data_IF_174130844967
#
_entry.id   IF_174130844967
#
_cell.length_a   1.000
_cell.length_b   1.000
_cell.length_c   1.000
_cell.angle_alpha   90.00
_cell.angle_beta   90.00
_cell.angle_gamma   90.00
#
_symmetry.space_group_name_H-M   'P 1'
#
loop_
_entity.id
_entity.type
_entity.pdbx_description
1 polymer ?
2 non-polymer ?
3 non-polymer ?
4 water ?
#
# COMPACT_ATOMS: atom_id res chain seq x y z
N UNK A 9 -5.29 31.89 2.34
CA UNK A 9 -5.39 30.85 3.36
C UNK A 9 -4.04 30.62 4.03
N UNK A 10 -2.99 31.24 3.49
CA UNK A 10 -1.64 31.01 3.98
C UNK A 10 -1.37 31.63 5.34
N UNK A 11 -2.38 32.19 6.01
CA UNK A 11 -2.18 32.76 7.33
C UNK A 11 -2.94 32.01 8.40
N UNK A 12 -3.39 30.80 8.08
CA UNK A 12 -4.22 30.03 9.01
C UNK A 12 -3.39 29.48 10.17
N UNK A 13 -2.24 28.87 9.86
CA UNK A 13 -1.45 28.23 10.90
C UNK A 13 -0.75 29.23 11.80
N UNK A 14 -0.35 30.38 11.24
CA UNK A 14 0.20 31.43 12.10
C UNK A 14 -0.89 32.11 12.92
N UNK A 15 -2.15 32.03 12.49
CA UNK A 15 -3.24 32.56 13.29
C UNK A 15 -3.57 31.64 14.46
N UNK A 16 -3.52 30.33 14.24
CA UNK A 16 -3.77 29.35 15.29
C UNK A 16 -2.55 29.09 16.17
N UNK A 17 -1.38 29.59 15.79
CA UNK A 17 -0.18 29.38 16.57
C UNK A 17 0.50 28.05 16.33
N UNK A 18 0.35 27.49 15.13
CA UNK A 18 0.94 26.20 14.78
C UNK A 18 2.20 26.45 13.97
N UNK A 19 3.34 25.86 14.35
CA UNK A 19 4.57 26.13 13.60
C UNK A 19 4.59 25.38 12.28
N UNK A 20 5.45 25.85 11.39
CA UNK A 20 5.60 25.26 10.08
C UNK A 20 6.41 26.11 9.13
N UNK A 21 6.81 25.54 8.00
CA UNK A 21 7.61 26.30 7.04
C UNK A 21 6.79 27.36 6.33
N UNK A 22 7.40 28.53 6.13
CA UNK A 22 6.70 29.64 5.51
C UNK A 22 6.36 29.31 4.05
N UNK A 23 5.10 29.41 3.65
CA UNK A 23 4.70 29.07 2.28
C UNK A 23 4.93 30.21 1.31
N UNK A 24 5.23 29.83 0.05
CA UNK A 24 5.30 30.77 -1.04
C UNK A 24 3.91 30.96 -1.67
N UNK A 25 3.63 32.15 -2.21
CA UNK A 25 2.33 32.37 -2.86
C UNK A 25 2.09 31.37 -3.98
N UNK A 26 0.82 30.94 -4.10
CA UNK A 26 0.37 29.95 -5.08
C UNK A 26 0.94 28.55 -4.81
N UNK A 27 2.25 28.47 -4.61
CA UNK A 27 2.90 27.17 -4.48
C UNK A 27 2.73 26.57 -3.09
N UNK A 28 2.67 27.39 -2.05
CA UNK A 28 2.67 26.85 -0.71
C UNK A 28 4.05 26.34 -0.38
N UNK A 29 4.15 25.10 0.09
CA UNK A 29 5.43 24.49 0.44
C UNK A 29 5.84 23.40 -0.55
N UNK A 30 5.26 23.36 -1.75
CA UNK A 30 5.48 22.23 -2.64
C UNK A 30 6.91 22.17 -3.17
N UNK A 31 7.63 23.29 -3.21
CA UNK A 31 9.03 23.23 -3.63
C UNK A 31 9.86 22.37 -2.69
N UNK A 32 9.46 22.29 -1.41
CA UNK A 32 10.16 21.46 -0.45
C UNK A 32 9.98 19.97 -0.71
N UNK A 33 9.16 19.59 -1.70
CA UNK A 33 9.02 18.20 -2.11
C UNK A 33 10.12 17.74 -3.06
N UNK A 34 11.10 18.62 -3.37
CA UNK A 34 12.15 18.24 -4.31
C UNK A 34 12.99 17.09 -3.78
N UNK A 35 13.12 16.99 -2.46
CA UNK A 35 13.83 15.88 -1.83
C UNK A 35 12.90 14.71 -1.50
N UNK A 36 11.68 14.73 -2.01
CA UNK A 36 10.69 13.73 -1.66
C UNK A 36 9.92 14.10 -0.41
N UNK A 37 8.60 13.99 -0.45
CA UNK A 37 7.80 14.40 0.70
C UNK A 37 8.04 13.54 1.93
N UNK A 38 8.68 12.38 1.79
CA UNK A 38 9.05 11.60 2.96
C UNK A 38 10.15 12.29 3.77
N UNK A 39 11.20 12.77 3.08
CA UNK A 39 12.24 13.52 3.76
C UNK A 39 11.69 14.84 4.31
N UNK A 40 10.77 15.47 3.58
CA UNK A 40 10.14 16.68 4.06
C UNK A 40 9.37 16.43 5.36
N UNK A 41 8.71 15.27 5.46
CA UNK A 41 8.00 14.94 6.69
C UNK A 41 8.97 14.71 7.84
N UNK A 42 10.11 14.06 7.57
CA UNK A 42 11.08 13.81 8.63
C UNK A 42 11.70 15.11 9.13
N UNK A 43 12.08 15.99 8.21
CA UNK A 43 12.69 17.26 8.61
C UNK A 43 11.71 18.11 9.41
N UNK A 44 10.45 18.17 8.96
CA UNK A 44 9.45 18.91 9.71
C UNK A 44 9.23 18.30 11.09
N UNK A 45 9.28 16.96 11.18
CA UNK A 45 9.15 16.31 12.48
C UNK A 45 10.32 16.66 13.39
N UNK A 46 11.53 16.77 12.82
CA UNK A 46 12.72 16.95 13.64
C UNK A 46 12.80 18.35 14.23
N UNK A 47 12.27 19.36 13.55
CA UNK A 47 12.45 20.74 13.97
C UNK A 47 11.18 21.42 14.46
N UNK A 48 10.02 20.76 14.39
CA UNK A 48 8.79 21.36 14.85
C UNK A 48 8.11 20.60 15.99
N UNK A 49 8.20 19.27 16.01
CA UNK A 49 7.69 18.52 17.13
C UNK A 49 6.46 17.68 16.83
N UNK A 50 5.51 17.69 17.76
CA UNK A 50 4.34 16.82 17.66
C UNK A 50 3.38 17.24 16.55
N UNK A 51 3.37 18.53 16.21
CA UNK A 51 2.35 19.08 15.32
C UNK A 51 2.98 20.18 14.48
N UNK A 52 2.67 20.19 13.19
CA UNK A 52 3.07 21.29 12.33
C UNK A 52 2.10 21.37 11.16
N UNK A 53 2.10 22.53 10.50
CA UNK A 53 1.24 22.76 9.37
C UNK A 53 2.01 23.23 8.16
N UNK A 54 1.46 22.96 6.99
CA UNK A 54 2.04 23.40 5.73
C UNK A 54 0.93 23.45 4.69
N UNK A 55 1.27 23.93 3.49
CA UNK A 55 0.29 24.22 2.47
C UNK A 55 0.66 23.53 1.17
N UNK A 56 -0.21 22.64 0.70
CA UNK A 56 -0.13 22.10 -0.65
C UNK A 56 -0.86 23.08 -1.55
N UNK A 57 -0.11 24.07 -2.05
CA UNK A 57 -0.74 25.18 -2.75
C UNK A 57 -1.49 26.06 -1.76
N UNK A 58 -2.80 26.13 -1.91
CA UNK A 58 -3.64 26.85 -0.96
C UNK A 58 -4.23 25.94 0.10
N UNK A 59 -4.02 24.64 0.00
CA UNK A 59 -4.65 23.70 0.92
C UNK A 59 -3.85 23.57 2.20
N UNK A 60 -4.40 23.98 3.35
CA UNK A 60 -3.68 23.76 4.61
C UNK A 60 -3.69 22.29 4.98
N UNK A 61 -2.53 21.81 5.45
CA UNK A 61 -2.36 20.43 5.88
C UNK A 61 -1.73 20.45 7.26
N UNK A 62 -2.36 19.78 8.21
CA UNK A 62 -1.87 19.72 9.58
C UNK A 62 -1.37 18.31 9.89
N UNK A 63 -0.07 18.20 10.14
CA UNK A 63 0.53 16.92 10.51
C UNK A 63 0.47 16.74 12.02
N UNK A 64 0.17 15.50 12.44
CA UNK A 64 0.09 15.14 13.84
C UNK A 64 0.87 13.85 14.06
N UNK A 65 1.61 13.79 15.18
CA UNK A 65 2.40 12.61 15.51
C UNK A 65 2.11 12.07 16.91
N UNK A 66 1.12 12.63 17.60
CA UNK A 66 0.78 12.16 18.94
C UNK A 66 -0.12 10.93 18.84
N UNK A 67 0.25 9.81 19.46
CA UNK A 67 -0.54 8.58 19.30
C UNK A 67 -1.98 8.73 19.78
N UNK A 68 -2.20 9.45 20.89
CA UNK A 68 -3.56 9.67 21.36
C UNK A 68 -4.34 10.52 20.37
N UNK A 69 -3.72 11.57 19.83
CA UNK A 69 -4.40 12.42 18.85
C UNK A 69 -4.62 11.69 17.54
N UNK A 70 -3.72 10.77 17.18
CA UNK A 70 -3.88 9.98 15.96
C UNK A 70 -5.07 9.03 16.10
N UNK A 71 -5.19 8.38 17.26
CA UNK A 71 -6.33 7.50 17.50
C UNK A 71 -7.64 8.28 17.46
N UNK A 72 -7.65 9.49 17.99
CA UNK A 72 -8.85 10.32 17.97
C UNK A 72 -9.30 10.59 16.54
N UNK A 73 -8.35 10.80 15.63
CA UNK A 73 -8.68 11.13 14.25
C UNK A 73 -9.06 9.88 13.47
N UNK A 74 -8.23 8.83 13.55
CA UNK A 74 -8.44 7.66 12.71
C UNK A 74 -9.57 6.78 13.22
N UNK A 75 -9.87 6.83 14.51
CA UNK A 75 -10.82 5.89 15.10
C UNK A 75 -11.99 6.60 15.76
N UNK A 76 -11.69 7.44 16.76
CA UNK A 76 -12.74 7.92 17.66
C UNK A 76 -13.66 8.93 16.96
N UNK A 77 -13.11 9.77 16.09
CA UNK A 77 -13.88 10.81 15.42
C UNK A 77 -13.94 10.57 13.92
N UNK A 78 -14.03 9.30 13.52
CA UNK A 78 -13.99 8.97 12.10
C UNK A 78 -15.29 9.33 11.40
N UNK A 79 -16.40 8.73 11.83
CA UNK A 79 -17.68 8.92 11.15
C UNK A 79 -18.20 10.34 11.25
N UNK A 80 -17.78 11.09 12.26
CA UNK A 80 -18.35 12.42 12.53
C UNK A 80 -17.56 13.56 11.90
N UNK A 81 -16.22 13.51 11.93
CA UNK A 81 -15.42 14.64 11.49
C UNK A 81 -14.42 14.23 10.42
N UNK A 82 -13.76 13.09 10.62
CA UNK A 82 -12.67 12.68 9.74
C UNK A 82 -13.05 11.44 8.93
N UNK A 83 -14.06 11.59 8.06
CA UNK A 83 -14.63 10.46 7.34
C UNK A 83 -13.94 10.21 6.00
N UNK A 84 -13.54 11.25 5.29
CA UNK A 84 -13.09 11.14 3.92
C UNK A 84 -11.62 11.51 3.79
N UNK A 85 -11.04 11.12 2.67
CA UNK A 85 -9.67 11.46 2.35
C UNK A 85 -9.63 12.73 1.49
N UNK A 86 -8.41 13.19 1.19
CA UNK A 86 -8.28 14.40 0.33
C UNK A 86 -8.43 13.99 -1.14
N UNK A 87 -9.40 14.55 -1.88
CA UNK A 87 -9.64 14.14 -3.27
C UNK A 87 -8.50 14.56 -4.19
N UNK A 88 -8.40 13.94 -5.37
CA UNK A 88 -7.33 14.30 -6.35
C UNK A 88 -7.95 15.02 -7.55
N UNK A 89 -7.27 14.99 -8.69
CA UNK A 89 -7.79 15.62 -9.92
C UNK A 89 -8.89 14.77 -10.55
N UNK A 90 -9.07 14.82 -11.89
CA UNK A 90 -10.21 14.16 -12.54
C UNK A 90 -10.36 12.69 -12.11
N UNK A 91 -11.49 12.34 -11.50
CA UNK A 91 -11.74 10.99 -11.05
C UNK A 91 -12.70 10.24 -11.97
N UNK A 92 -13.57 10.95 -12.70
CA UNK A 92 -14.51 10.27 -13.57
C UNK A 92 -15.49 9.43 -12.77
N UNK A 93 -15.78 8.23 -13.30
CA UNK A 93 -16.67 7.31 -12.58
C UNK A 93 -15.98 6.67 -11.38
N UNK A 94 -14.66 6.80 -11.25
CA UNK A 94 -13.95 6.23 -10.11
C UNK A 94 -14.30 6.90 -8.79
N UNK A 95 -15.07 7.99 -8.82
CA UNK A 95 -15.60 8.57 -7.59
C UNK A 95 -16.43 7.56 -6.81
N UNK A 96 -16.94 6.53 -7.47
CA UNK A 96 -17.70 5.47 -6.82
C UNK A 96 -16.82 4.34 -6.29
N UNK A 97 -15.51 4.42 -6.48
CA UNK A 97 -14.62 3.47 -5.83
C UNK A 97 -14.60 3.73 -4.33
N UNK A 98 -14.39 2.66 -3.56
CA UNK A 98 -14.54 2.76 -2.12
C UNK A 98 -13.45 3.64 -1.51
N UNK A 99 -12.21 3.53 -2.01
CA UNK A 99 -11.13 4.35 -1.47
C UNK A 99 -11.32 5.83 -1.79
N UNK A 100 -12.18 6.16 -2.76
CA UNK A 100 -12.40 7.54 -3.15
C UNK A 100 -13.74 8.08 -2.67
N UNK A 101 -14.75 7.21 -2.51
CA UNK A 101 -16.09 7.64 -2.14
C UNK A 101 -16.09 8.31 -0.76
N UNK A 102 -17.18 9.01 -0.46
CA UNK A 102 -17.24 9.87 0.71
C UNK A 102 -18.52 9.63 1.50
N UNK A 103 -18.40 9.78 2.83
CA UNK A 103 -19.52 9.91 3.76
C UNK A 103 -20.43 8.68 3.64
N UNK A 104 -21.73 8.83 3.37
CA UNK A 104 -22.64 7.70 3.35
C UNK A 104 -22.46 6.83 2.13
N UNK A 105 -21.93 7.36 1.03
CA UNK A 105 -21.63 6.52 -0.12
C UNK A 105 -20.51 5.53 0.21
N UNK A 106 -19.50 5.99 0.95
CA UNK A 106 -18.44 5.07 1.37
C UNK A 106 -18.95 4.06 2.38
N UNK A 107 -19.78 4.51 3.33
CA UNK A 107 -20.34 3.60 4.32
C UNK A 107 -21.12 2.47 3.65
N UNK A 108 -21.86 2.79 2.59
CA UNK A 108 -22.59 1.77 1.86
C UNK A 108 -21.64 0.80 1.16
N UNK A 109 -20.62 1.33 0.48
CA UNK A 109 -19.66 0.46 -0.20
C UNK A 109 -18.84 -0.35 0.79
N UNK A 110 -18.55 0.21 1.97
CA UNK A 110 -17.81 -0.52 2.98
C UNK A 110 -18.59 -1.73 3.47
N UNK A 111 -19.91 -1.58 3.67
CA UNK A 111 -20.72 -2.70 4.13
C UNK A 111 -20.85 -3.77 3.06
N UNK A 112 -21.02 -3.36 1.79
CA UNK A 112 -21.17 -4.35 0.72
C UNK A 112 -19.90 -5.12 0.47
N UNK A 113 -18.74 -4.51 0.73
CA UNK A 113 -17.45 -5.12 0.40
C UNK A 113 -16.76 -5.76 1.58
N UNK A 114 -17.17 -5.46 2.82
CA UNK A 114 -16.49 -6.02 3.99
C UNK A 114 -16.55 -7.54 4.06
N UNK A 115 -17.70 -8.20 3.86
CA UNK A 115 -17.70 -9.67 3.88
C UNK A 115 -16.84 -10.29 2.81
N UNK A 116 -16.55 -9.57 1.72
CA UNK A 116 -15.69 -10.11 0.68
C UNK A 116 -14.27 -10.34 1.18
N UNK A 117 -13.84 -9.59 2.19
CA UNK A 117 -12.51 -9.70 2.76
C UNK A 117 -12.54 -10.38 4.12
N UNK A 118 -13.43 -11.37 4.28
CA UNK A 118 -13.53 -12.15 5.50
C UNK A 118 -12.42 -13.20 5.54
N UNK A 119 -12.00 -13.55 6.75
CA UNK A 119 -11.06 -14.65 6.92
C UNK A 119 -11.58 -15.94 6.31
N UNK A 120 -12.90 -16.15 6.33
CA UNK A 120 -13.45 -17.34 5.71
C UNK A 120 -13.29 -17.35 4.20
N UNK A 121 -13.61 -16.23 3.56
CA UNK A 121 -13.42 -16.13 2.12
C UNK A 121 -11.93 -16.21 1.77
N UNK A 122 -11.07 -15.65 2.62
CA UNK A 122 -9.64 -15.75 2.41
C UNK A 122 -9.17 -17.20 2.48
N UNK A 123 -9.71 -17.96 3.43
CA UNK A 123 -9.33 -19.36 3.55
C UNK A 123 -9.77 -20.16 2.33
N UNK A 124 -10.84 -19.74 1.66
CA UNK A 124 -11.27 -20.37 0.42
C UNK A 124 -10.43 -19.94 -0.77
N UNK A 125 -9.78 -18.77 -0.69
CA UNK A 125 -8.95 -18.28 -1.78
C UNK A 125 -7.54 -18.86 -1.75
N UNK A 126 -7.13 -19.49 -0.66
CA UNK A 126 -5.77 -20.01 -0.52
C UNK A 126 -5.51 -21.15 -1.50
N UNK A 127 -6.36 -22.18 -1.61
CA UNK A 127 -6.05 -23.26 -2.55
C UNK A 127 -5.99 -22.82 -4.00
N UNK A 128 -6.64 -21.71 -4.36
CA UNK A 128 -6.61 -21.26 -5.74
C UNK A 128 -5.36 -20.45 -6.02
N UNK A 129 -5.08 -19.44 -5.19
CA UNK A 129 -3.92 -18.58 -5.41
C UNK A 129 -2.60 -19.29 -5.12
N UNK A 130 -2.65 -20.45 -4.47
CA UNK A 130 -1.43 -21.23 -4.25
C UNK A 130 -0.96 -21.93 -5.51
N UNK A 131 -1.86 -22.17 -6.47
CA UNK A 131 -1.46 -22.80 -7.72
C UNK A 131 -0.49 -21.94 -8.50
N UNK A 132 -0.56 -20.61 -8.33
CA UNK A 132 0.37 -19.72 -9.00
C UNK A 132 1.72 -19.64 -8.29
N UNK A 133 1.81 -20.12 -7.05
CA UNK A 133 3.12 -20.33 -6.46
C UNK A 133 3.90 -21.38 -7.19
N UNK A 134 3.23 -22.47 -7.61
CA UNK A 134 3.85 -23.44 -8.49
C UNK A 134 4.24 -22.83 -9.83
N UNK A 135 3.51 -21.80 -10.26
CA UNK A 135 3.84 -21.11 -11.50
C UNK A 135 5.00 -20.14 -11.27
N UNK A 136 5.01 -19.44 -10.13
CA UNK A 136 6.07 -18.49 -9.86
C UNK A 136 7.43 -19.17 -9.73
N UNK A 137 7.46 -20.35 -9.12
CA UNK A 137 8.71 -21.08 -8.98
C UNK A 137 9.26 -21.45 -10.36
N UNK A 138 8.39 -21.92 -11.25
CA UNK A 138 8.85 -22.27 -12.60
C UNK A 138 9.26 -21.02 -13.38
N UNK A 139 8.51 -19.92 -13.23
CA UNK A 139 8.91 -18.68 -13.86
C UNK A 139 10.22 -18.15 -13.26
N UNK A 140 10.54 -18.54 -12.04
CA UNK A 140 11.82 -18.18 -11.42
C UNK A 140 12.88 -19.25 -11.62
N UNK A 141 12.48 -20.48 -11.97
CA UNK A 141 13.47 -21.53 -12.24
C UNK A 141 14.23 -21.26 -13.53
N UNK A 142 13.51 -20.89 -14.59
CA UNK A 142 14.13 -20.71 -15.89
C UNK A 142 15.04 -19.48 -15.91
N UNK A 143 14.61 -18.39 -15.26
CA UNK A 143 15.41 -17.18 -15.21
C UNK A 143 16.60 -17.29 -14.26
N UNK A 144 16.63 -18.32 -13.40
CA UNK A 144 17.74 -18.50 -12.46
C UNK A 144 18.87 -19.34 -13.03
N UNK A 145 18.61 -20.13 -14.07
CA UNK A 145 19.66 -20.91 -14.72
C UNK A 145 20.57 -20.04 -15.59
N UNK A 146 20.24 -18.76 -15.77
CA UNK A 146 21.07 -17.89 -16.60
C UNK A 146 22.39 -17.54 -15.93
N UNK A 147 22.42 -17.54 -14.60
CA UNK A 147 23.60 -17.09 -13.89
C UNK A 147 23.78 -15.59 -13.88
N UNK A 148 22.75 -14.84 -14.22
CA UNK A 148 22.77 -13.39 -14.28
C UNK A 148 21.59 -12.84 -13.51
N UNK A 149 21.71 -11.62 -12.97
CA UNK A 149 20.71 -11.12 -12.01
C UNK A 149 19.30 -11.08 -12.59
N UNK A 150 18.33 -11.12 -11.67
CA UNK A 150 16.91 -11.18 -11.99
C UNK A 150 16.23 -9.93 -11.44
N UNK A 151 15.18 -9.49 -12.14
CA UNK A 151 14.37 -8.35 -11.71
C UNK A 151 13.10 -8.89 -11.06
N UNK A 152 13.13 -9.01 -9.73
CA UNK A 152 12.00 -9.59 -9.00
C UNK A 152 10.71 -8.83 -9.29
N UNK A 153 10.81 -7.51 -9.50
CA UNK A 153 9.63 -6.70 -9.77
C UNK A 153 8.77 -7.29 -10.88
N UNK A 154 9.39 -7.86 -11.92
CA UNK A 154 8.63 -8.46 -13.00
C UNK A 154 8.13 -9.85 -12.63
N UNK A 155 8.99 -10.69 -12.06
CA UNK A 155 8.57 -12.04 -11.68
C UNK A 155 7.52 -11.96 -10.58
N UNK A 156 7.63 -10.98 -9.69
CA UNK A 156 6.59 -10.77 -8.68
C UNK A 156 5.37 -10.10 -9.30
N UNK A 157 5.59 -9.10 -10.17
CA UNK A 157 4.47 -8.48 -10.85
C UNK A 157 3.66 -9.47 -11.65
N UNK A 158 4.33 -10.45 -12.27
CA UNK A 158 3.61 -11.52 -12.96
C UNK A 158 2.78 -12.35 -11.98
N UNK A 159 3.41 -12.80 -10.89
CA UNK A 159 2.70 -13.60 -9.91
C UNK A 159 1.51 -12.85 -9.31
N UNK A 160 1.74 -11.59 -8.91
CA UNK A 160 0.67 -10.80 -8.31
C UNK A 160 -0.48 -10.62 -9.29
N UNK A 161 -0.17 -10.36 -10.56
CA UNK A 161 -1.21 -10.22 -11.57
C UNK A 161 -2.01 -11.52 -11.73
N UNK A 162 -1.32 -12.67 -11.69
CA UNK A 162 -2.01 -13.95 -11.75
C UNK A 162 -2.98 -14.16 -10.61
N UNK A 163 -2.78 -13.48 -9.48
CA UNK A 163 -3.60 -13.72 -8.30
C UNK A 163 -4.89 -12.91 -8.37
N UNK A 164 -4.73 -11.65 -8.63
CA UNK A 164 -5.95 -10.85 -8.69
C UNK A 164 -6.83 -11.34 -9.83
N UNK A 165 -6.25 -11.67 -10.99
CA UNK A 165 -7.06 -12.16 -12.10
C UNK A 165 -7.80 -13.46 -11.80
N UNK A 166 -7.21 -14.35 -10.99
CA UNK A 166 -7.83 -15.62 -10.67
C UNK A 166 -8.82 -15.53 -9.52
N UNK A 167 -8.48 -14.82 -8.44
CA UNK A 167 -9.34 -14.74 -7.28
C UNK A 167 -10.26 -13.55 -7.30
N UNK A 168 -10.41 -12.92 -8.46
CA UNK A 168 -11.47 -11.95 -8.64
C UNK A 168 -12.27 -12.18 -9.91
N UNK A 169 -11.74 -12.94 -10.88
CA UNK A 169 -12.47 -13.21 -12.10
C UNK A 169 -12.32 -14.63 -12.63
N UNK A 170 -11.57 -15.50 -11.97
CA UNK A 170 -11.34 -16.83 -12.51
C UNK A 170 -10.56 -16.83 -13.80
N UNK A 171 -9.86 -15.74 -14.11
CA UNK A 171 -9.09 -15.63 -15.33
C UNK A 171 -7.69 -16.19 -15.04
N UNK A 172 -7.49 -17.45 -15.40
CA UNK A 172 -6.27 -18.18 -15.02
C UNK A 172 -5.23 -18.02 -16.12
N UNK A 173 -4.67 -16.87 -16.15
CA UNK A 173 -3.60 -16.55 -17.08
C UNK A 173 -2.27 -16.93 -16.46
N UNK A 174 -1.28 -17.13 -17.33
CA UNK A 174 0.13 -17.15 -16.94
C UNK A 174 0.69 -15.84 -17.51
N UNK A 175 0.58 -14.76 -16.73
CA UNK A 175 0.78 -13.42 -17.26
C UNK A 175 2.16 -13.26 -17.90
N UNK A 176 3.18 -13.92 -17.35
CA UNK A 176 4.51 -13.81 -17.91
C UNK A 176 4.59 -14.46 -19.28
N UNK A 177 4.20 -15.73 -19.36
CA UNK A 177 4.27 -16.49 -20.60
C UNK A 177 3.04 -16.30 -21.48
N UNK A 178 2.18 -15.34 -21.19
CA UNK A 178 1.02 -15.02 -22.01
C UNK A 178 0.81 -13.52 -22.06
N UNK A 179 1.62 -12.79 -22.83
CA UNK A 179 1.31 -11.38 -23.10
C UNK A 179 0.27 -11.25 -24.20
N UNK A 180 -0.68 -12.19 -24.24
CA UNK A 180 -1.66 -12.27 -25.31
C UNK A 180 -3.10 -12.40 -24.83
N UNK A 181 -3.33 -12.83 -23.58
CA UNK A 181 -4.69 -12.97 -23.07
C UNK A 181 -5.37 -11.61 -22.99
N UNK A 182 -6.63 -11.51 -23.42
CA UNK A 182 -7.34 -10.22 -23.37
C UNK A 182 -7.40 -9.58 -21.99
N UNK A 183 -7.12 -10.33 -20.92
CA UNK A 183 -7.10 -9.77 -19.58
C UNK A 183 -5.73 -9.28 -19.16
N UNK A 184 -4.73 -9.33 -20.06
CA UNK A 184 -3.42 -8.79 -19.78
C UNK A 184 -3.18 -7.49 -20.54
N UNK A 185 -3.82 -7.30 -21.71
CA UNK A 185 -3.65 -6.07 -22.46
C UNK A 185 -4.10 -4.86 -21.66
N UNK A 186 -5.32 -4.91 -21.10
CA UNK A 186 -5.86 -3.77 -20.40
C UNK A 186 -5.14 -3.54 -19.08
N UNK A 187 -4.90 -4.61 -18.32
CA UNK A 187 -4.20 -4.48 -17.05
C UNK A 187 -2.83 -3.84 -17.22
N UNK A 188 -2.20 -4.03 -18.38
CA UNK A 188 -0.88 -3.43 -18.63
C UNK A 188 -0.85 -1.93 -18.36
N UNK A 189 -2.00 -1.25 -18.43
CA UNK A 189 -2.06 0.17 -18.11
C UNK A 189 -2.55 0.38 -16.68
N UNK A 190 -1.79 -0.15 -15.73
CA UNK A 190 -1.99 0.18 -14.32
C UNK A 190 -0.73 0.85 -13.77
N UNK A 198 5.03 14.35 -13.37
CA UNK A 198 4.92 15.67 -14.01
C UNK A 198 3.51 16.26 -13.92
N UNK A 199 2.50 15.50 -14.33
CA UNK A 199 1.14 16.01 -14.38
C UNK A 199 0.52 16.09 -12.99
N UNK A 200 0.67 15.04 -12.17
CA UNK A 200 -0.04 14.95 -10.90
C UNK A 200 0.36 16.04 -9.91
N UNK A 201 1.45 16.76 -10.16
CA UNK A 201 1.83 17.87 -9.29
C UNK A 201 1.26 19.20 -9.73
N UNK A 202 0.88 19.33 -11.00
CA UNK A 202 0.19 20.54 -11.44
C UNK A 202 -1.25 20.61 -10.92
N UNK A 203 -1.71 19.59 -10.20
CA UNK A 203 -3.05 19.60 -9.66
C UNK A 203 -3.13 20.45 -8.39
N UNK A 204 -2.05 20.48 -7.59
CA UNK A 204 -2.12 21.16 -6.30
C UNK A 204 -1.97 22.68 -6.45
N UNK A 205 -1.16 23.14 -7.40
CA UNK A 205 -1.10 24.57 -7.66
C UNK A 205 -2.40 25.02 -8.31
N UNK A 206 -3.03 24.16 -9.10
CA UNK A 206 -4.26 24.46 -9.82
C UNK A 206 -5.37 23.50 -9.39
N UNK A 207 -5.85 23.59 -8.14
CA UNK A 207 -6.98 22.76 -7.76
C UNK A 207 -8.28 23.17 -8.44
N UNK A 208 -8.34 24.41 -8.92
CA UNK A 208 -9.51 24.91 -9.65
C UNK A 208 -9.64 24.30 -11.04
N UNK A 209 -8.65 23.53 -11.49
CA UNK A 209 -8.72 22.89 -12.80
C UNK A 209 -9.41 21.53 -12.76
N UNK A 210 -9.56 20.94 -11.57
CA UNK A 210 -10.23 19.64 -11.47
C UNK A 210 -11.65 19.69 -12.04
N UNK A 211 -12.51 20.67 -11.71
CA UNK A 211 -13.82 20.72 -12.37
C UNK A 211 -13.75 20.87 -13.88
N UNK A 212 -12.66 21.41 -14.41
CA UNK A 212 -12.50 21.52 -15.86
C UNK A 212 -12.26 20.16 -16.48
N UNK A 213 -11.37 19.37 -15.87
CA UNK A 213 -11.06 18.06 -16.41
C UNK A 213 -12.19 17.06 -16.19
N UNK A 214 -13.10 17.33 -15.24
CA UNK A 214 -14.26 16.47 -15.02
C UNK A 214 -15.33 16.64 -16.09
N UNK A 215 -15.31 17.74 -16.83
CA UNK A 215 -16.18 17.90 -17.99
C UNK A 215 -15.44 17.60 -19.30
N UNK A 216 -14.12 17.77 -19.35
CA UNK A 216 -13.32 17.29 -20.48
C UNK A 216 -13.21 15.77 -20.49
N UNK A 217 -13.67 15.11 -19.44
CA UNK A 217 -13.68 13.65 -19.29
C UNK A 217 -12.29 13.03 -19.38
N UNK A 218 -11.23 13.85 -19.26
CA UNK A 218 -9.86 13.34 -19.27
C UNK A 218 -9.78 12.63 -17.94
N UNK A 219 -9.79 11.30 -18.00
CA UNK A 219 -9.63 10.49 -16.77
C UNK A 219 -8.12 10.30 -16.58
N UNK A 220 -7.72 9.73 -15.44
CA UNK A 220 -6.27 9.45 -15.18
C UNK A 220 -5.85 8.17 -15.89
N UNK A 221 -6.73 7.58 -16.69
CA UNK A 221 -6.45 6.34 -17.40
C UNK A 221 -6.78 6.53 -18.87
N UNK A 222 -6.22 5.71 -19.75
CA UNK A 222 -6.67 5.71 -21.14
C UNK A 222 -8.10 5.18 -21.25
N UNK A 223 -8.76 5.59 -22.33
CA UNK A 223 -10.10 5.08 -22.60
C UNK A 223 -10.10 3.59 -22.90
N UNK A 224 -8.95 3.03 -23.26
CA UNK A 224 -8.86 1.60 -23.56
C UNK A 224 -9.18 0.75 -22.35
N UNK A 225 -8.72 1.16 -21.17
CA UNK A 225 -8.79 0.30 -19.99
C UNK A 225 -10.24 0.15 -19.52
N UNK A 226 -10.90 1.27 -19.23
CA UNK A 226 -12.20 1.22 -18.57
C UNK A 226 -13.27 0.64 -19.47
N UNK A 227 -13.19 0.91 -20.78
CA UNK A 227 -14.22 0.42 -21.70
C UNK A 227 -14.21 -1.10 -21.80
N UNK A 228 -13.04 -1.71 -21.71
CA UNK A 228 -12.95 -3.17 -21.79
C UNK A 228 -13.47 -3.83 -20.52
N UNK A 229 -13.06 -3.32 -19.35
CA UNK A 229 -13.50 -3.90 -18.09
C UNK A 229 -15.00 -3.70 -17.88
N UNK A 230 -15.56 -2.60 -18.38
CA UNK A 230 -16.99 -2.38 -18.25
C UNK A 230 -17.78 -3.46 -18.98
N UNK A 231 -17.31 -3.87 -20.16
CA UNK A 231 -17.94 -4.96 -20.89
C UNK A 231 -17.58 -6.31 -20.28
N UNK A 232 -16.31 -6.47 -19.90
CA UNK A 232 -15.89 -7.73 -19.21
C UNK A 232 -16.75 -7.91 -17.96
N UNK A 233 -17.36 -6.83 -17.46
CA UNK A 233 -18.23 -6.91 -16.26
C UNK A 233 -19.69 -6.99 -16.73
N UNK A 249 -14.24 -19.04 -6.16
CA UNK A 249 -14.20 -17.93 -5.22
C UNK A 249 -13.45 -16.75 -5.84
N UNK A 250 -14.04 -15.56 -5.75
CA UNK A 250 -13.46 -14.36 -6.35
C UNK A 250 -14.26 -13.15 -5.90
N UNK A 251 -13.67 -11.97 -6.09
CA UNK A 251 -14.31 -10.73 -5.69
C UNK A 251 -15.55 -10.44 -6.53
N UNK A 252 -15.46 -10.66 -7.85
CA UNK A 252 -16.59 -10.37 -8.73
C UNK A 252 -17.83 -11.15 -8.32
N UNK A 253 -17.68 -12.43 -8.00
CA UNK A 253 -18.81 -13.23 -7.55
C UNK A 253 -19.34 -12.72 -6.22
N UNK A 254 -18.48 -12.63 -5.21
CA UNK A 254 -18.92 -12.26 -3.87
C UNK A 254 -19.55 -10.88 -3.84
N UNK A 255 -19.18 -9.99 -4.76
CA UNK A 255 -19.84 -8.70 -4.85
C UNK A 255 -21.18 -8.80 -5.55
N UNK A 256 -21.27 -9.63 -6.59
CA UNK A 256 -22.57 -9.90 -7.21
C UNK A 256 -23.42 -10.81 -6.31
N UNK A 257 -22.77 -11.66 -5.52
CA UNK A 257 -23.50 -12.52 -4.59
C UNK A 257 -24.29 -11.70 -3.58
N UNK A 258 -23.67 -10.67 -3.02
CA UNK A 258 -24.33 -9.82 -2.02
C UNK A 258 -25.26 -8.79 -2.63
N UNK A 259 -25.60 -8.92 -3.91
CA UNK A 259 -26.57 -8.02 -4.55
C UNK A 259 -27.99 -8.45 -4.23
N UNK A 267 -29.42 2.70 2.17
CA UNK A 267 -28.25 2.71 1.30
C UNK A 267 -28.21 1.49 0.39
N UNK A 268 -28.73 0.37 0.91
CA UNK A 268 -28.57 -0.96 0.33
C UNK A 268 -29.04 -1.03 -1.12
N UNK A 269 -28.08 -1.20 -2.03
CA UNK A 269 -28.25 -1.34 -3.47
C UNK A 269 -26.86 -1.45 -4.08
N UNK A 270 -26.81 -1.88 -5.34
CA UNK A 270 -25.57 -1.94 -6.09
C UNK A 270 -25.84 -1.57 -7.54
N UNK A 271 -24.76 -1.42 -8.31
CA UNK A 271 -24.86 -0.92 -9.67
C UNK A 271 -23.83 -1.61 -10.54
N UNK A 272 -23.90 -1.32 -11.84
CA UNK A 272 -23.01 -1.96 -12.81
C UNK A 272 -21.67 -1.25 -12.90
N UNK A 273 -21.69 0.08 -13.13
CA UNK A 273 -20.43 0.81 -13.26
C UNK A 273 -19.67 0.87 -11.94
N UNK A 274 -20.38 0.84 -10.81
CA UNK A 274 -19.71 0.79 -9.52
C UNK A 274 -18.96 -0.54 -9.34
N UNK A 275 -19.50 -1.62 -9.90
CA UNK A 275 -18.83 -2.91 -9.79
C UNK A 275 -17.47 -2.88 -10.47
N UNK A 276 -17.37 -2.20 -11.62
CA UNK A 276 -16.09 -2.07 -12.31
C UNK A 276 -15.16 -1.16 -11.52
N UNK A 277 -15.69 -0.13 -10.87
CA UNK A 277 -14.85 0.79 -10.11
C UNK A 277 -14.13 0.07 -8.98
N UNK A 278 -14.84 -0.79 -8.23
CA UNK A 278 -14.20 -1.54 -7.17
C UNK A 278 -13.24 -2.59 -7.72
N UNK A 279 -13.54 -3.14 -8.89
CA UNK A 279 -12.63 -4.10 -9.51
C UNK A 279 -11.30 -3.43 -9.87
N UNK A 280 -11.36 -2.22 -10.42
CA UNK A 280 -10.14 -1.50 -10.76
C UNK A 280 -9.33 -1.19 -9.51
N UNK A 281 -10.01 -0.82 -8.41
CA UNK A 281 -9.31 -0.48 -7.18
C UNK A 281 -8.61 -1.70 -6.59
N UNK A 282 -9.16 -2.90 -6.80
CA UNK A 282 -8.52 -4.10 -6.28
C UNK A 282 -7.29 -4.46 -7.11
N UNK A 283 -7.38 -4.29 -8.43
CA UNK A 283 -6.31 -4.74 -9.32
C UNK A 283 -5.03 -3.92 -9.08
N UNK A 284 -5.16 -2.59 -8.98
CA UNK A 284 -3.99 -1.79 -8.67
C UNK A 284 -3.39 -2.18 -7.32
N UNK A 285 -4.23 -2.39 -6.30
CA UNK A 285 -3.70 -2.77 -5.00
C UNK A 285 -3.05 -4.14 -5.04
N UNK A 286 -3.75 -5.15 -5.57
CA UNK A 286 -3.22 -6.49 -5.61
C UNK A 286 -1.97 -6.65 -6.48
N UNK A 287 -1.69 -5.68 -7.35
CA UNK A 287 -0.53 -5.72 -8.23
C UNK A 287 0.62 -4.85 -7.72
N UNK A 288 0.40 -3.54 -7.68
CA UNK A 288 1.51 -2.62 -7.40
C UNK A 288 1.99 -2.74 -5.97
N UNK A 289 1.07 -2.86 -5.01
CA UNK A 289 1.48 -2.94 -3.61
C UNK A 289 2.13 -4.30 -3.32
N UNK A 290 1.50 -5.39 -3.77
CA UNK A 290 1.98 -6.72 -3.44
C UNK A 290 3.37 -6.97 -4.01
N UNK A 291 3.58 -6.61 -5.28
CA UNK A 291 4.88 -6.86 -5.89
C UNK A 291 5.95 -5.91 -5.36
N UNK A 292 5.57 -4.67 -5.02
CA UNK A 292 6.56 -3.73 -4.49
C UNK A 292 7.05 -4.16 -3.12
N UNK A 293 6.15 -4.61 -2.25
CA UNK A 293 6.57 -5.07 -0.93
C UNK A 293 7.43 -6.32 -1.05
N UNK A 294 7.02 -7.27 -1.91
CA UNK A 294 7.80 -8.49 -2.10
C UNK A 294 9.21 -8.16 -2.58
N UNK A 295 9.35 -7.20 -3.50
CA UNK A 295 10.68 -6.80 -3.94
C UNK A 295 11.45 -6.16 -2.80
N UNK A 296 10.78 -5.41 -1.92
CA UNK A 296 11.43 -4.85 -0.75
C UNK A 296 11.88 -5.95 0.21
N UNK A 297 11.07 -7.01 0.35
CA UNK A 297 11.41 -8.09 1.27
C UNK A 297 12.64 -8.85 0.78
N UNK A 298 12.72 -9.13 -0.51
CA UNK A 298 13.84 -9.90 -1.04
C UNK A 298 15.14 -9.12 -0.93
N UNK A 299 15.08 -7.80 -1.14
CA UNK A 299 16.27 -6.97 -0.94
C UNK A 299 16.78 -7.10 0.49
N UNK A 300 15.87 -7.11 1.46
CA UNK A 300 16.29 -7.25 2.86
C UNK A 300 16.76 -8.67 3.16
N UNK A 301 16.18 -9.68 2.51
CA UNK A 301 16.60 -11.05 2.74
C UNK A 301 17.95 -11.33 2.10
N UNK A 302 18.22 -10.73 0.94
CA UNK A 302 19.51 -10.94 0.29
C UNK A 302 20.62 -10.18 0.99
N UNK A 303 20.34 -8.93 1.40
CA UNK A 303 21.32 -8.14 2.13
C UNK A 303 21.42 -8.53 3.60
N UNK A 304 20.57 -9.44 4.07
CA UNK A 304 20.68 -10.01 5.42
C UNK A 304 20.49 -11.51 5.31
N UNK A 305 21.49 -12.24 4.80
CA UNK A 305 21.33 -13.69 4.61
C UNK A 305 21.15 -14.47 5.90
N UNK A 306 21.51 -13.89 7.06
CA UNK A 306 21.22 -14.54 8.32
C UNK A 306 19.71 -14.62 8.56
N UNK A 307 18.99 -13.56 8.21
CA UNK A 307 17.53 -13.59 8.29
C UNK A 307 16.97 -14.58 7.27
N UNK A 308 17.60 -14.67 6.10
CA UNK A 308 17.09 -15.54 5.04
C UNK A 308 17.16 -17.01 5.44
N UNK A 309 18.30 -17.44 6.01
CA UNK A 309 18.41 -18.84 6.44
C UNK A 309 17.44 -19.13 7.59
N UNK A 310 17.35 -18.23 8.56
CA UNK A 310 16.44 -18.45 9.68
C UNK A 310 15.00 -18.55 9.22
N UNK A 311 14.63 -17.80 8.18
CA UNK A 311 13.30 -17.93 7.60
C UNK A 311 13.17 -19.26 6.87
N UNK A 312 14.18 -19.63 6.07
CA UNK A 312 14.14 -20.90 5.35
C UNK A 312 14.09 -22.09 6.31
N UNK A 313 14.76 -21.99 7.47
CA UNK A 313 14.72 -23.07 8.43
C UNK A 313 13.36 -23.16 9.12
N UNK A 314 12.73 -22.00 9.38
CA UNK A 314 11.38 -22.02 9.93
C UNK A 314 10.39 -22.62 8.95
N UNK A 315 10.53 -22.29 7.66
CA UNK A 315 9.64 -22.83 6.64
C UNK A 315 9.83 -24.34 6.52
N UNK A 316 11.07 -24.80 6.63
CA UNK A 316 11.33 -26.24 6.52
C UNK A 316 10.77 -27.00 7.72
N UNK A 317 10.91 -26.44 8.92
CA UNK A 317 10.41 -27.12 10.11
C UNK A 317 8.89 -27.18 10.12
N UNK A 318 8.23 -26.21 9.49
CA UNK A 318 6.77 -26.20 9.42
C UNK A 318 6.28 -26.99 8.21
N UNK A 319 6.92 -26.83 7.07
CA UNK A 319 6.59 -27.55 5.83
C UNK A 319 7.77 -28.44 5.47
N UNK A 320 7.74 -29.72 5.86
CA UNK A 320 8.91 -30.60 5.63
C UNK A 320 9.11 -30.88 4.14
N UNK A 321 10.27 -30.47 3.63
CA UNK A 321 10.74 -30.80 2.29
C UNK A 321 9.77 -30.27 1.22
N UNK A 322 9.72 -28.94 1.13
CA UNK A 322 8.94 -28.24 0.11
C UNK A 322 7.47 -28.64 0.14
N UNK A 323 6.91 -28.76 1.34
CA UNK A 323 5.52 -29.14 1.49
C UNK A 323 4.60 -27.98 1.09
N UNK A 324 3.40 -28.28 0.58
CA UNK A 324 2.51 -27.23 0.12
C UNK A 324 1.94 -26.42 1.27
N UNK A 325 2.06 -25.09 1.23
CA UNK A 325 1.51 -24.27 2.31
C UNK A 325 -0.01 -24.16 2.21
N UNK A 326 -0.63 -23.99 3.38
CA UNK A 326 -2.07 -23.83 3.50
C UNK A 326 -2.35 -22.60 4.37
N UNK A 327 -3.64 -22.27 4.48
CA UNK A 327 -4.04 -21.14 5.32
C UNK A 327 -3.63 -21.36 6.77
N UNK A 328 -3.99 -22.51 7.33
CA UNK A 328 -3.72 -22.77 8.75
C UNK A 328 -2.23 -22.79 9.05
N UNK A 329 -1.40 -23.21 8.09
CA UNK A 329 0.02 -23.33 8.33
C UNK A 329 0.79 -22.05 8.03
N UNK A 330 0.19 -21.12 7.27
CA UNK A 330 0.84 -19.84 7.04
C UNK A 330 0.84 -19.00 8.31
N UNK A 331 -0.27 -19.01 9.04
CA UNK A 331 -0.37 -18.29 10.31
C UNK A 331 0.52 -18.89 11.39
N UNK A 332 1.12 -20.04 11.15
CA UNK A 332 1.95 -20.72 12.14
C UNK A 332 3.41 -20.28 12.10
N UNK A 333 3.81 -19.50 11.09
CA UNK A 333 5.20 -19.10 10.92
C UNK A 333 5.41 -17.73 11.56
N UNK A 334 5.95 -17.72 12.78
CA UNK A 334 6.12 -16.47 13.51
C UNK A 334 7.18 -15.58 12.86
N UNK A 335 8.32 -16.17 12.51
CA UNK A 335 9.43 -15.37 11.97
C UNK A 335 9.09 -14.81 10.60
N UNK A 336 8.30 -15.52 9.80
CA UNK A 336 7.84 -14.96 8.53
C UNK A 336 7.01 -13.71 8.77
N UNK A 337 6.15 -13.73 9.79
CA UNK A 337 5.36 -12.55 10.11
C UNK A 337 6.25 -11.42 10.62
N UNK A 338 7.35 -11.75 11.29
CA UNK A 338 8.25 -10.72 11.78
C UNK A 338 9.01 -10.06 10.63
N UNK A 339 9.38 -10.85 9.61
CA UNK A 339 10.09 -10.30 8.46
C UNK A 339 9.18 -9.36 7.67
N UNK A 340 7.94 -9.77 7.45
CA UNK A 340 7.01 -8.93 6.67
C UNK A 340 6.71 -7.63 7.42
N UNK A 341 6.53 -7.71 8.75
CA UNK A 341 6.22 -6.52 9.52
C UNK A 341 7.38 -5.54 9.52
N UNK A 342 8.61 -6.04 9.58
CA UNK A 342 9.77 -5.15 9.62
C UNK A 342 10.02 -4.50 8.27
N UNK A 343 9.72 -5.20 7.18
CA UNK A 343 9.84 -4.58 5.87
C UNK A 343 8.80 -3.47 5.71
N UNK A 344 7.56 -3.72 6.15
CA UNK A 344 6.52 -2.70 6.04
C UNK A 344 6.80 -1.51 6.94
N UNK A 345 7.58 -1.70 8.01
CA UNK A 345 8.01 -0.55 8.80
C UNK A 345 8.98 0.31 8.00
N UNK A 346 10.01 -0.30 7.42
CA UNK A 346 10.99 0.47 6.64
C UNK A 346 10.37 1.06 5.39
N UNK A 347 9.41 0.37 4.77
CA UNK A 347 8.83 0.79 3.50
C UNK A 347 7.31 0.75 3.59
N UNK A 348 6.69 1.69 4.33
CA UNK A 348 5.23 1.79 4.32
C UNK A 348 4.74 2.44 3.04
N UNK A 349 4.23 1.64 2.10
CA UNK A 349 3.98 2.12 0.74
C UNK A 349 2.90 3.20 0.66
N UNK A 350 2.10 3.39 1.70
CA UNK A 350 1.17 4.51 1.70
C UNK A 350 1.81 5.80 2.16
N UNK A 351 2.90 5.73 2.92
CA UNK A 351 3.71 6.88 3.33
C UNK A 351 2.92 7.78 4.29
N UNK A 352 1.72 8.22 3.89
CA UNK A 352 0.93 9.13 4.70
C UNK A 352 -0.50 8.62 4.79
N UNK A 353 -1.13 8.84 5.95
CA UNK A 353 -2.56 8.72 6.11
C UNK A 353 -3.16 10.13 6.17
N UNK A 354 -4.35 10.30 5.60
CA UNK A 354 -4.96 11.62 5.52
C UNK A 354 -6.46 11.54 5.74
N UNK A 355 -6.99 12.57 6.40
CA UNK A 355 -8.42 12.73 6.60
C UNK A 355 -8.77 14.21 6.44
N UNK A 356 -9.95 14.46 5.89
CA UNK A 356 -10.46 15.82 5.73
C UNK A 356 -11.37 16.16 6.89
N UNK A 357 -11.22 17.36 7.43
CA UNK A 357 -12.01 17.83 8.57
C UNK A 357 -13.39 18.22 8.08
N UNK A 358 -14.42 17.49 8.50
CA UNK A 358 -15.79 17.79 8.07
C UNK A 358 -16.30 19.08 8.71
N UNK A 359 -16.02 19.28 9.99
CA UNK A 359 -16.52 20.44 10.71
C UNK A 359 -15.36 21.02 11.53
N UNK A 360 -15.69 21.86 12.50
CA UNK A 360 -14.71 22.34 13.45
C UNK A 360 -14.69 21.42 14.67
N UNK A 361 -13.50 21.23 15.25
CA UNK A 361 -13.31 20.27 16.33
C UNK A 361 -12.11 20.71 17.15
N UNK A 362 -12.09 20.25 18.41
CA UNK A 362 -10.94 20.50 19.30
C UNK A 362 -10.47 19.13 19.77
N UNK A 363 -9.45 18.57 19.12
CA UNK A 363 -9.02 17.18 19.46
C UNK A 363 -7.76 17.05 20.30
N UNK A 364 -7.83 16.28 21.38
CA UNK A 364 -6.72 16.18 22.38
C UNK A 364 -6.08 17.56 22.61
N UNK A 365 -6.89 18.57 22.90
CA UNK A 365 -6.33 19.90 23.25
C UNK A 365 -5.77 20.67 22.08
N UNK A 366 -6.48 20.73 20.95
CA UNK A 366 -6.02 21.59 19.81
C UNK A 366 -7.18 21.79 18.86
N UNK A 367 -7.39 23.02 18.40
CA UNK A 367 -8.55 23.28 17.56
C UNK A 367 -8.21 23.08 16.09
N UNK A 368 -9.05 22.33 15.39
CA UNK A 368 -8.85 22.05 13.97
C UNK A 368 -10.03 22.61 13.19
N UNK A 369 -9.83 23.60 12.33
CA UNK A 369 -10.95 24.21 11.62
C UNK A 369 -11.38 23.39 10.41
N UNK A 370 -12.62 23.62 10.00
CA UNK A 370 -13.20 22.89 8.88
C UNK A 370 -12.38 23.11 7.61
N UNK A 371 -12.17 22.04 6.86
CA UNK A 371 -11.47 22.08 5.60
C UNK A 371 -10.00 21.69 5.68
N UNK A 372 -9.41 21.71 6.87
CA UNK A 372 -8.00 21.36 7.02
C UNK A 372 -7.84 19.87 6.81
N UNK A 373 -6.83 19.49 6.02
CA UNK A 373 -6.46 18.09 5.86
C UNK A 373 -5.51 17.71 7.00
N UNK A 374 -5.93 16.73 7.81
CA UNK A 374 -5.07 16.20 8.86
C UNK A 374 -4.30 15.02 8.31
N UNK A 375 -2.99 15.00 8.55
CA UNK A 375 -2.10 14.02 7.93
C UNK A 375 -1.24 13.35 8.99
N UNK A 376 -1.10 12.04 8.88
CA UNK A 376 -0.25 11.24 9.75
C UNK A 376 0.94 10.78 8.93
N UNK A 377 2.16 11.25 9.21
CA UNK A 377 3.32 10.85 8.41
C UNK A 377 3.84 9.47 8.77
N UNK A 378 3.29 8.43 8.15
CA UNK A 378 3.64 7.06 8.51
C UNK A 378 5.13 6.78 8.33
N UNK A 379 5.67 7.17 7.17
CA UNK A 379 7.09 6.92 6.90
C UNK A 379 7.96 7.55 7.96
N UNK A 380 7.66 8.80 8.34
CA UNK A 380 8.46 9.47 9.35
C UNK A 380 8.31 8.81 10.72
N UNK A 381 7.08 8.42 11.07
CA UNK A 381 6.86 7.79 12.37
C UNK A 381 7.50 6.41 12.46
N UNK A 382 7.53 5.68 11.35
CA UNK A 382 8.20 4.37 11.33
C UNK A 382 9.70 4.48 11.52
N UNK A 383 10.28 5.64 11.20
CA UNK A 383 11.72 5.86 11.33
C UNK A 383 12.05 6.91 12.37
N UNK A 384 11.15 7.15 13.31
CA UNK A 384 11.38 8.12 14.37
C UNK A 384 12.37 7.54 15.38
N UNK A 385 13.54 8.15 15.57
CA UNK A 385 14.47 7.64 16.60
C UNK A 385 13.89 7.62 18.00
N UNK A 386 12.76 8.30 18.22
CA UNK A 386 12.10 8.25 19.53
C UNK A 386 11.60 6.84 19.84
N UNK A 387 10.72 6.33 18.99
CA UNK A 387 10.07 5.04 19.24
C UNK A 387 10.88 3.85 18.74
N UNK A 388 11.95 4.06 18.00
CA UNK A 388 12.66 2.98 17.33
C UNK A 388 14.15 3.06 17.61
N UNK A 389 14.72 1.96 18.08
CA UNK A 389 16.16 1.83 18.26
C UNK A 389 16.80 1.49 16.92
N UNK A 390 17.73 2.34 16.48
CA UNK A 390 18.36 2.22 15.16
C UNK A 390 17.28 2.05 14.09
N UNK A 391 16.52 3.11 13.78
CA UNK A 391 15.38 2.94 12.87
C UNK A 391 15.78 2.51 11.47
N UNK A 392 16.97 2.89 11.00
CA UNK A 392 17.40 2.54 9.66
C UNK A 392 17.82 1.09 9.52
N UNK A 393 17.94 0.35 10.63
CA UNK A 393 18.35 -1.04 10.59
C UNK A 393 17.16 -1.95 10.33
N UNK A 394 17.40 -3.00 9.54
CA UNK A 394 16.41 -4.06 9.31
C UNK A 394 16.60 -5.10 10.40
N UNK A 395 15.74 -5.07 11.42
CA UNK A 395 15.85 -5.94 12.59
C UNK A 395 14.52 -6.64 12.81
N UNK A 396 14.32 -7.84 12.24
CA UNK A 396 13.04 -8.54 12.40
C UNK A 396 12.67 -8.83 13.84
N UNK A 397 13.64 -8.88 14.76
CA UNK A 397 13.33 -9.20 16.15
C UNK A 397 12.54 -8.11 16.86
N UNK A 398 12.33 -6.94 16.23
CA UNK A 398 11.46 -5.93 16.81
C UNK A 398 10.05 -6.47 17.03
N UNK A 399 9.60 -7.37 16.15
CA UNK A 399 8.23 -7.86 16.17
C UNK A 399 8.14 -9.28 16.73
N UNK A 400 9.09 -9.69 17.56
CA UNK A 400 8.96 -10.95 18.26
C UNK A 400 7.87 -10.85 19.32
N UNK A 401 7.35 -12.00 19.77
CA UNK A 401 6.21 -11.97 20.73
C UNK A 401 6.58 -11.15 21.96
N UNK A 402 7.88 -11.00 22.23
CA UNK A 402 8.31 -10.27 23.45
C UNK A 402 8.22 -8.76 23.20
N UNK A 403 8.96 -8.25 22.23
CA UNK A 403 9.01 -6.78 22.00
C UNK A 403 7.76 -6.31 21.26
N UNK A 404 7.06 -7.22 20.58
CA UNK A 404 5.90 -6.80 19.77
C UNK A 404 4.95 -5.96 20.62
N UNK A 405 5.03 -6.09 21.94
CA UNK A 405 4.15 -5.34 22.83
C UNK A 405 4.64 -3.93 23.09
N UNK A 406 5.93 -3.67 22.89
CA UNK A 406 6.50 -2.33 22.99
C UNK A 406 6.36 -1.59 21.66
N UNK A 407 5.22 -1.74 20.98
CA UNK A 407 4.97 -1.11 19.69
C UNK A 407 3.59 -0.48 19.73
N UNK A 408 3.55 0.85 19.68
CA UNK A 408 2.29 1.58 19.69
C UNK A 408 1.57 1.37 18.35
N UNK A 409 0.33 0.86 18.34
CA UNK A 409 -0.34 0.61 17.05
C UNK A 409 -0.73 1.87 16.30
N UNK A 410 -0.53 3.06 16.89
CA UNK A 410 -0.81 4.31 16.20
C UNK A 410 0.47 5.02 15.78
N UNK A 411 1.63 4.45 16.06
CA UNK A 411 2.88 4.85 15.44
C UNK A 411 3.21 3.96 14.25
N UNK A 412 3.01 2.65 14.41
CA UNK A 412 3.22 1.67 13.34
C UNK A 412 1.87 1.41 12.68
N UNK A 413 1.63 2.03 11.53
CA UNK A 413 0.33 1.96 10.85
C UNK A 413 0.51 1.65 9.37
N UNK A 414 1.06 0.48 9.03
CA UNK A 414 1.26 0.17 7.60
C UNK A 414 -0.04 -0.06 6.84
N UNK A 415 -1.13 -0.40 7.53
CA UNK A 415 -2.43 -0.58 6.91
C UNK A 415 -3.45 0.44 7.42
N UNK A 416 -2.98 1.54 8.01
CA UNK A 416 -3.90 2.49 8.59
C UNK A 416 -4.49 1.98 9.89
N UNK A 417 -5.63 2.57 10.26
CA UNK A 417 -6.37 2.18 11.46
C UNK A 417 -7.74 2.83 11.41
N UNK A 418 -8.68 2.24 12.14
CA UNK A 418 -10.01 2.77 12.24
C UNK A 418 -10.95 2.21 11.19
N UNK A 419 -12.18 2.75 11.14
CA UNK A 419 -13.19 2.19 10.21
C UNK A 419 -12.79 2.26 8.74
N UNK A 420 -11.76 3.02 8.39
CA UNK A 420 -11.37 3.16 6.99
C UNK A 420 -9.93 2.69 6.76
N UNK A 421 -9.49 1.69 7.51
CA UNK A 421 -8.18 1.11 7.28
C UNK A 421 -8.20 0.23 6.04
N UNK A 422 -7.06 -0.38 5.72
CA UNK A 422 -6.96 -1.22 4.54
C UNK A 422 -7.87 -2.43 4.66
N UNK A 423 -8.91 -2.49 3.82
CA UNK A 423 -9.86 -3.58 3.89
C UNK A 423 -9.23 -4.90 3.43
N UNK A 424 -8.16 -4.83 2.65
CA UNK A 424 -7.54 -6.04 2.13
C UNK A 424 -6.25 -6.41 2.83
N UNK A 425 -6.09 -5.95 4.07
CA UNK A 425 -4.85 -6.21 4.81
C UNK A 425 -4.56 -7.70 4.90
N UNK A 426 -5.52 -8.49 5.35
CA UNK A 426 -5.28 -9.91 5.56
C UNK A 426 -5.07 -10.65 4.24
N UNK A 427 -5.76 -10.24 3.18
CA UNK A 427 -5.50 -10.84 1.86
C UNK A 427 -4.10 -10.49 1.38
N UNK A 428 -3.67 -9.25 1.60
CA UNK A 428 -2.34 -8.83 1.18
C UNK A 428 -1.26 -9.59 1.96
N UNK A 429 -1.45 -9.76 3.26
CA UNK A 429 -0.46 -10.49 4.07
C UNK A 429 -0.42 -11.97 3.69
N UNK A 430 -1.60 -12.56 3.43
CA UNK A 430 -1.64 -13.96 3.02
C UNK A 430 -1.04 -14.14 1.63
N UNK A 431 -1.28 -13.18 0.73
CA UNK A 431 -0.80 -13.31 -0.64
C UNK A 431 0.72 -13.25 -0.70
N UNK A 432 1.32 -12.28 0.01
CA UNK A 432 2.77 -12.13 -0.04
C UNK A 432 3.47 -13.29 0.65
N UNK A 433 2.90 -13.80 1.75
CA UNK A 433 3.54 -14.87 2.48
C UNK A 433 3.53 -16.18 1.68
N UNK A 434 2.42 -16.49 1.01
CA UNK A 434 2.39 -17.66 0.15
C UNK A 434 3.43 -17.56 -0.96
N UNK A 435 3.69 -16.34 -1.44
CA UNK A 435 4.73 -16.16 -2.45
C UNK A 435 6.11 -16.39 -1.86
N UNK A 436 6.35 -15.90 -0.64
CA UNK A 436 7.67 -16.03 -0.03
C UNK A 436 7.99 -17.47 0.32
N UNK A 437 6.99 -18.23 0.78
CA UNK A 437 7.23 -19.61 1.21
C UNK A 437 7.70 -20.45 0.03
N UNK A 438 6.94 -20.45 -1.06
CA UNK A 438 7.31 -21.25 -2.22
C UNK A 438 8.61 -20.79 -2.85
N UNK A 439 8.85 -19.47 -2.84
CA UNK A 439 10.07 -18.95 -3.44
C UNK A 439 11.30 -19.30 -2.60
N UNK A 440 11.14 -19.35 -1.28
CA UNK A 440 12.25 -19.69 -0.40
C UNK A 440 12.38 -21.18 -0.16
N UNK A 441 11.33 -21.96 -0.43
CA UNK A 441 11.44 -23.42 -0.36
C UNK A 441 12.31 -23.99 -1.46
N UNK A 442 12.51 -23.25 -2.55
CA UNK A 442 13.26 -23.74 -3.70
C UNK A 442 14.47 -22.90 -4.07
N UNK A 443 14.59 -21.68 -3.56
CA UNK A 443 15.62 -20.76 -4.02
C UNK A 443 16.25 -20.03 -2.84
N UNK A 444 17.47 -19.55 -3.07
CA UNK A 444 18.15 -18.61 -2.20
C UNK A 444 18.52 -17.38 -3.02
N UNK A 445 18.72 -16.25 -2.33
CA UNK A 445 18.88 -14.96 -2.99
C UNK A 445 20.10 -14.25 -2.42
N UNK A 446 20.96 -13.77 -3.31
CA UNK A 446 22.18 -13.06 -2.97
C UNK A 446 22.28 -11.79 -3.79
N UNK A 447 23.01 -10.78 -3.30
CA UNK A 447 23.16 -9.55 -4.07
C UNK A 447 24.00 -9.72 -5.33
N UNK A 448 24.27 -8.61 -6.02
CA UNK A 448 25.06 -8.64 -7.24
C UNK A 448 25.82 -7.31 -7.36
N UNK A 449 26.67 -7.24 -8.38
CA UNK A 449 27.28 -5.96 -8.74
C UNK A 449 26.23 -4.96 -9.19
N UNK A 450 25.13 -5.46 -9.76
CA UNK A 450 24.04 -4.59 -10.21
C UNK A 450 23.11 -4.17 -9.08
N UNK A 451 23.18 -4.81 -7.92
CA UNK A 451 22.28 -4.49 -6.82
C UNK A 451 22.66 -3.15 -6.20
N UNK A 452 21.65 -2.31 -5.94
CA UNK A 452 21.85 -0.99 -5.36
C UNK A 452 21.90 -1.12 -3.84
N UNK A 453 23.09 -1.07 -3.27
CA UNK A 453 23.31 -1.15 -1.84
C UNK A 453 24.04 0.10 -1.38
N UNK A 454 23.46 0.90 -0.49
CA UNK A 454 22.13 0.75 0.12
C UNK A 454 21.02 1.15 -0.83
N UNK A 455 19.83 0.56 -0.70
CA UNK A 455 18.73 0.91 -1.57
C UNK A 455 18.32 2.36 -1.33
N UNK A 456 18.09 3.08 -2.42
CA UNK A 456 17.54 4.43 -2.38
C UNK A 456 16.12 4.42 -2.91
N UNK A 457 15.27 5.25 -2.33
CA UNK A 457 13.87 5.33 -2.72
C UNK A 457 13.70 6.44 -3.76
N UNK A 458 12.89 6.15 -4.78
CA UNK A 458 12.60 7.15 -5.80
C UNK A 458 11.84 8.32 -5.18
N UNK A 459 12.12 9.53 -5.68
CA UNK A 459 11.55 10.75 -5.14
C UNK A 459 10.24 11.13 -5.83
N UNK A 460 9.48 10.16 -6.32
CA UNK A 460 8.22 10.41 -6.97
C UNK A 460 7.05 10.43 -6.01
N UNK A 461 5.90 10.00 -6.50
CA UNK A 461 4.69 9.95 -5.68
C UNK A 461 4.44 8.59 -5.09
N UNK A 462 5.07 7.56 -5.65
CA UNK A 462 4.97 6.20 -5.16
C UNK A 462 6.22 5.82 -4.38
N UNK A 463 6.03 4.97 -3.37
CA UNK A 463 7.16 4.44 -2.59
C UNK A 463 7.66 3.19 -3.29
N UNK A 464 8.75 3.34 -4.04
CA UNK A 464 9.32 2.23 -4.79
C UNK A 464 10.81 2.49 -4.93
N UNK A 465 11.61 1.45 -5.20
CA UNK A 465 13.06 1.65 -5.33
C UNK A 465 13.39 2.61 -6.47
N UNK A 466 14.42 3.43 -6.23
CA UNK A 466 14.90 4.34 -7.26
C UNK A 466 15.28 3.57 -8.52
N UNK A 467 16.01 2.47 -8.36
CA UNK A 467 16.36 1.55 -9.43
C UNK A 467 15.86 0.15 -9.07
N UNK A 468 15.49 -0.66 -10.05
CA UNK A 468 14.89 -1.97 -9.75
C UNK A 468 15.81 -2.85 -8.93
N UNK A 469 15.20 -3.68 -8.08
CA UNK A 469 15.94 -4.58 -7.21
C UNK A 469 16.35 -5.79 -8.03
N UNK A 470 17.66 -5.98 -8.22
CA UNK A 470 18.20 -7.11 -8.96
C UNK A 470 19.06 -7.94 -8.01
N UNK A 471 18.83 -9.25 -8.01
CA UNK A 471 19.49 -10.15 -7.07
C UNK A 471 19.91 -11.43 -7.77
N UNK A 472 21.03 -11.99 -7.34
CA UNK A 472 21.43 -13.32 -7.77
C UNK A 472 20.49 -14.35 -7.16
N UNK A 473 20.01 -15.27 -7.98
CA UNK A 473 19.06 -16.30 -7.56
C UNK A 473 19.72 -17.66 -7.72
N UNK A 474 19.89 -18.36 -6.61
CA UNK A 474 20.35 -19.75 -6.61
C UNK A 474 19.16 -20.66 -6.32
N UNK A 475 19.39 -21.95 -6.46
CA UNK A 475 18.39 -22.97 -6.17
C UNK A 475 18.93 -23.92 -5.09
N UNK A 476 18.12 -24.89 -4.72
CA UNK A 476 18.49 -25.82 -3.66
C UNK A 476 18.46 -27.27 -4.17
X LIG B 1 -6.52 1.52 2.17
X LIG B 1 -2.05 -0.25 2.84
X LIG B 1 -3.00 -3.87 -0.24
X LIG B 1 -7.59 -2.33 -0.60
X LIG B 1 -5.23 1.37 2.61
X LIG B 1 -4.52 2.25 3.52
X LIG B 1 -3.30 1.76 3.70
X LIG B 1 -3.17 0.55 2.92
X LIG B 1 -2.20 2.38 4.60
X LIG B 1 -5.11 3.53 4.15
X LIG B 1 -5.72 3.22 5.51
X LIG B 1 -6.15 4.51 6.16
X LIG B 1 -6.46 4.48 7.39
X LIG B 1 -6.19 5.55 5.47
X LIG B 1 -1.91 -1.39 2.08
X LIG B 1 -0.74 -2.24 2.02
X LIG B 1 -1.00 -3.24 1.15
X LIG B 1 -2.35 -3.06 0.66
X LIG B 1 0.54 -1.95 2.83
X LIG B 1 -0.11 -4.44 0.71
X LIG B 1 1.13 -4.69 1.17
X LIG B 1 -4.35 -3.81 -0.55
X LIG B 1 -5.10 -4.82 -1.28
X LIG B 1 -6.38 -4.40 -1.37
X LIG B 1 -6.46 -3.11 -0.72
X LIG B 1 -4.47 -6.13 -1.80
X LIG B 1 -7.62 -5.06 -2.03
X LIG B 1 -7.59 -6.19 -2.74
X LIG B 1 -7.70 -1.13 0.09
X LIG B 1 -8.86 -0.28 0.13
X LIG B 1 -8.57 0.78 0.88
X LIG B 1 -7.21 0.64 1.36
X LIG B 1 -10.20 -0.56 -0.58
X LIG B 1 -9.51 1.96 1.22
X LIG B 1 -10.48 1.52 2.31
X LIG B 1 -11.59 2.52 2.46
X LIG B 1 -12.65 2.17 3.05
X LIG B 1 -11.42 3.68 2.00
X LIG B 1 -4.36 0.34 2.27
X LIG B 1 -2.86 -1.92 1.24
X LIG B 1 -5.21 -2.78 -0.24
X LIG B 1 -6.71 -0.54 0.84
X LIG B 1 -4.82 -1.28 1.05
X LIG C 1 2.30 14.41 -5.36
X LIG C 1 2.43 14.50 -3.83
X LIG C 1 2.30 15.96 -3.39
X LIG C 1 1.33 13.67 -3.14
X LIG C 1 -0.60 12.86 -2.22
X LIG C 1 -2.08 12.94 -1.82
X LIG C 1 -2.48 11.05 -0.24
X LIG C 1 -3.37 10.85 -2.64
X LIG C 1 -3.21 9.31 -4.70
X LIG C 1 -2.37 9.25 -5.99
X LIG C 1 -2.83 10.26 -7.08
X LIG C 1 -3.62 12.42 -5.90
X LIG C 1 -3.40 13.92 -6.22
X LIG C 1 -1.11 13.42 -5.68
X LIG C 1 -1.30 12.30 -6.71
X LIG C 1 -3.44 7.91 -4.10
X LIG C 1 -5.60 6.73 -3.39
X LIG C 1 -6.46 7.02 -4.63
X LIG C 1 -6.45 5.78 -5.55
X LIG C 1 -5.01 5.24 -5.73
X LIG C 1 -4.60 5.09 -7.22
X LIG C 1 -5.81 4.94 -8.16
X LIG C 1 -6.28 6.05 -8.89
X LIG C 1 -7.37 5.90 -9.74
X LIG C 1 -7.99 4.66 -9.89
X LIG C 1 -7.51 3.55 -9.19
X LIG C 1 -6.41 3.69 -8.33
X LIG C 1 -5.86 2.97 -4.78
X LIG C 1 -5.50 0.81 -3.68
X LIG C 1 -4.64 0.43 -2.47
X LIG C 1 -4.81 -0.37 -1.34
X LIG C 1 -2.65 0.36 -0.96
X LIG C 1 -6.46 6.59 -2.13
X LIG C 1 -5.75 5.53 -1.27
X LIG C 1 -6.29 4.24 -1.19
X LIG C 1 -5.63 3.26 -0.44
X LIG C 1 -4.44 3.58 0.23
X LIG C 1 -3.90 4.86 0.14
X LIG C 1 -4.55 5.84 -0.62
X LIG C 1 0.23 11.73 -1.99
X LIG C 1 0.04 13.89 -2.84
X LIG C 1 -2.65 11.59 -1.59
X LIG C 1 -2.59 10.22 -3.71
X LIG C 1 -2.58 11.62 -6.56
X LIG C 1 -4.60 7.80 -3.20
X LIG C 1 -4.80 3.97 -5.01
X LIG C 1 -3.71 -0.38 -0.55
X LIG C 1 -4.59 10.73 -2.61
X LIG C 1 -2.15 14.39 -5.71
X LIG C 1 -2.69 6.98 -4.35
X LIG C 1 -6.78 2.75 -5.55
X LIG C 1 -5.81 2.20 -3.59
X LIG C 1 -3.09 1.11 -2.44
X LIG C 1 1.77 12.12 -2.61
#
# INVERSE_FOLDING_TARGET
>A
MAYLYGTHSHGLFKKLGIPGPTPLPFLGNILSYHKGFCMFDMECHKKYGKVWGFYDGQQPVLAITDPDMIKTVLVKECYSVFTNRRPFGPVGFMKSAISIAEDEEWKRLRSLLSPTFTSGKLKEMVPIIAQYGDVLVRNLRREAETGKPVTLKDVFGAYSMDVITSTSFGVNIDSLNNPQDPFVENTKKLLRFDFLDPFFLSITVFPFLIPILEVLNICVFPREVTNFLRKSVKRMKESRLEDTQKHRVDFLQLMIDSQNSKETESHKALSDLELVAQSIIFIFAGYETTSSVLSFIMYELATHPDVQQKLQEEIDAVLPNKAPPTYDTVLQMEYLDMVVNETLRLFPIAMRLERVCKKDVEINGMFIPKGVVVMIPSYALHRDPKYWTEPEKFLPERFSKKNKDNIDPYIYTPFGSGPRNCIGMRFALMNMKLALIRVLQNFSFKPCKETQIPLKLSLGGLLQPEKPVVLKVESRDGTVSGAHHHH
>B hetero
1 HEM CHA CHB CHC CHD C1A C2A C3A C4A CMA CAA CBA CGA O1A O2A C1B C2B C3B C4B CMB CAB CBB C1C C2C C3C C4C CMC CAC CBC C1D C2D C3D C4D CMD CAD CBD CGD O1D O2D NA NB NC ND FE
>C hetero
1 A1APA C01 C02 C03 C04 C06 C07 C09 C10 C13 C14 C15 C17 C18 C20 C21 C22 C25 C26 C27 C28 C29 C30 C31 C32 C33 C34 C35 C37 C40 C41 C42 C44 C46 C47 C48 C49 C50 C51 C52 C53 N05 N08 N12 N16 N24 N36 N43 O11 O19 O23 O38 O39 S45 S54
#
